data_IF_343347010524
#
_entry.id   IF_343347010524
#
_cell.length_a   1.000
_cell.length_b   1.000
_cell.length_c   1.000
_cell.angle_alpha   90.00
_cell.angle_beta   90.00
_cell.angle_gamma   90.00
#
_symmetry.space_group_name_H-M   'P 1'
#
loop_
_entity.id
_entity.type
_entity.pdbx_description
1 polymer ?
#
# COMPACT_ATOMS: atom_id res chain seq x y z
N UNK A 1 1.31 -15.31 -20.99
CA UNK A 1 2.29 -14.30 -20.74
C UNK A 1 2.11 -14.52 -19.23
N UNK A 2 3.40 -14.43 -18.33
CA UNK A 2 3.35 -14.30 -17.06
C UNK A 2 2.63 -12.76 -16.61
N UNK A 3 1.84 -13.31 -15.59
CA UNK A 3 0.73 -12.77 -15.18
C UNK A 3 1.48 -10.72 -14.96
N UNK A 4 3.01 -10.32 -14.44
CA UNK A 4 3.61 -9.79 -13.78
C UNK A 4 3.64 -8.70 -15.47
N UNK A 5 4.50 -10.21 -16.28
CA UNK A 5 4.11 -9.11 -17.55
C UNK A 5 3.46 -8.42 -17.70
N UNK A 6 1.84 -8.34 -17.89
CA UNK A 6 1.21 -7.42 -18.23
C UNK A 6 0.87 -5.94 -16.91
N UNK A 7 1.71 -5.80 -16.74
CA UNK A 7 2.49 -4.64 -15.92
C UNK A 7 3.27 -3.79 -16.91
N UNK A 8 3.15 -4.19 -17.75
CA UNK A 8 4.02 -3.58 -19.42
C UNK A 8 5.79 -3.16 -18.42
N UNK A 9 6.11 -4.05 -17.48
CA UNK A 9 7.38 -4.25 -16.84
C UNK A 9 8.51 -5.33 -17.67
N UNK A 10 9.69 -4.29 -17.56
CA UNK A 10 10.57 -5.29 -18.48
C UNK A 10 10.90 -6.12 -17.55
N UNK A 11 11.22 -7.86 -18.06
CA UNK A 11 11.59 -8.92 -17.15
C UNK A 11 13.44 -8.48 -17.02
N UNK A 12 13.93 -8.25 -15.82
CA UNK A 12 14.96 -7.51 -16.12
C UNK A 12 16.33 -9.14 -15.49
N UNK A 13 15.53 -10.03 -14.53
CA UNK A 13 15.96 -11.10 -13.81
C UNK A 13 15.14 -12.17 -13.40
N UNK A 14 15.54 -13.43 -13.64
CA UNK A 14 14.48 -14.57 -13.24
C UNK A 14 15.68 -15.88 -12.62
N UNK A 15 15.07 -16.47 -11.53
CA UNK A 15 15.56 -17.66 -11.41
C UNK A 15 14.36 -18.69 -10.67
N UNK A 16 14.51 -19.53 -9.75
CA UNK A 16 13.48 -20.50 -9.26
C UNK A 16 12.99 -19.87 -8.23
N UNK A 17 13.77 -18.97 -7.64
CA UNK A 17 13.40 -18.37 -6.36
C UNK A 17 12.75 -16.55 -6.76
N UNK A 18 13.27 -15.58 -7.52
CA UNK A 18 12.35 -14.42 -7.96
C UNK A 18 12.52 -14.60 -9.03
N UNK A 19 11.94 -12.87 -9.36
CA UNK A 19 11.96 -12.46 -10.72
C UNK A 19 11.73 -11.15 -10.91
N UNK A 20 12.70 -10.26 -10.88
CA UNK A 20 12.98 -8.89 -10.90
C UNK A 20 12.45 -8.53 -12.45
N UNK A 21 11.61 -7.17 -12.21
CA UNK A 21 10.71 -6.24 -13.24
C UNK A 21 11.48 -4.69 -13.21
N UNK A 22 11.16 -4.20 -14.18
CA UNK A 22 11.45 -2.78 -13.89
C UNK A 22 12.59 -2.60 -14.91
N UNK A 23 13.02 -0.73 -14.15
CA UNK A 23 14.39 -0.21 -15.13
C UNK A 23 14.97 0.45 -13.80
N UNK A 24 16.21 -0.05 -14.05
CA UNK A 24 17.09 0.24 -12.98
C UNK A 24 17.28 1.52 -12.46
N UNK A 25 17.04 2.33 -11.55
CA UNK A 25 17.25 3.30 -11.14
C UNK A 25 16.16 4.23 -10.77
N UNK A 26 14.80 3.64 -11.72
CA UNK A 26 13.81 4.65 -11.55
C UNK A 26 12.63 3.51 -10.62
N UNK A 27 12.72 2.06 -10.83
CA UNK A 27 11.87 1.50 -9.55
C UNK A 27 12.13 -0.07 -9.89
N UNK A 28 11.12 -0.93 -9.07
CA UNK A 28 11.57 -2.41 -8.68
C UNK A 28 10.47 -3.10 -8.39
N UNK A 29 9.91 -4.01 -9.08
CA UNK A 29 9.17 -5.23 -8.55
C UNK A 29 9.86 -6.37 -8.28
N UNK A 30 10.08 -7.35 -7.50
CA UNK A 30 10.81 -8.47 -7.14
C UNK A 30 9.49 -9.06 -6.21
N UNK A 31 9.20 -10.19 -7.31
CA UNK A 31 8.86 -11.01 -6.94
C UNK A 31 8.93 -12.29 -6.57
N UNK A 32 8.65 -12.92 -5.60
CA UNK A 32 9.38 -13.92 -4.79
C UNK A 32 8.12 -15.05 -4.47
N UNK A 33 8.73 -16.06 -5.43
CA UNK A 33 7.77 -17.29 -5.57
C UNK A 33 8.05 -18.56 -3.95
N UNK A 34 7.26 -18.23 -3.53
CA UNK A 34 7.11 -18.38 -2.03
C UNK A 34 6.75 -20.08 -1.74
N UNK A 35 5.84 -20.14 -2.74
CA UNK A 35 4.95 -21.77 -2.71
C UNK A 35 4.61 -21.84 -4.20
N UNK A 36 4.15 -22.99 -4.38
CA UNK A 36 3.38 -23.13 -5.67
C UNK A 36 1.77 -22.20 -5.43
N UNK A 37 1.22 -21.41 -6.45
CA UNK A 37 0.51 -20.12 -6.38
C UNK A 37 0.74 -19.38 -5.33
N UNK A 38 1.75 -18.86 -4.61
CA UNK A 38 1.53 -17.76 -3.64
C UNK A 38 2.95 -17.28 -3.75
N UNK A 39 2.86 -16.40 -4.31
CA UNK A 39 4.03 -15.17 -4.51
C UNK A 39 4.08 -14.12 -3.83
N UNK A 40 5.08 -13.34 -3.35
CA UNK A 40 5.25 -12.31 -2.60
C UNK A 40 6.15 -10.98 -3.40
N UNK A 41 5.21 -9.88 -3.74
CA UNK A 41 6.14 -9.14 -4.55
C UNK A 41 6.13 -7.89 -3.42
N UNK A 42 7.36 -7.81 -3.55
CA UNK A 42 8.16 -6.11 -2.86
C UNK A 42 8.49 -5.30 -3.86
N UNK A 43 7.81 -4.39 -3.70
CA UNK A 43 8.09 -2.73 -4.34
C UNK A 43 8.95 -2.06 -3.48
N UNK A 44 10.01 -1.65 -4.13
CA UNK A 44 11.33 -0.56 -3.95
C UNK A 44 11.32 0.66 -5.02
N UNK A 45 10.37 1.37 -4.96
CA UNK A 45 9.71 2.27 -6.08
C UNK A 45 9.90 3.85 -5.57
N UNK A 46 11.26 4.15 -6.11
CA UNK A 46 11.57 5.75 -6.18
C UNK A 46 10.76 6.96 -7.43
N UNK A 47 10.13 6.17 -7.79
CA UNK A 47 9.59 7.19 -8.92
C UNK A 47 8.13 6.76 -9.08
N UNK A 48 6.99 7.84 -9.61
CA UNK A 48 6.48 8.06 -9.84
C UNK A 48 5.58 7.02 -10.89
N UNK A 49 4.42 5.90 -10.70
CA UNK A 49 4.41 5.18 -11.64
C UNK A 49 2.81 5.31 -12.01
N UNK A 50 2.28 5.19 -12.90
CA UNK A 50 0.61 6.01 -13.90
C UNK A 50 0.81 4.50 -14.95
N UNK A 51 -0.72 4.00 -14.17
CA UNK A 51 -1.27 2.80 -15.77
C UNK A 51 -2.56 4.27 -15.73
N UNK A 52 -2.72 4.32 -17.09
CA UNK A 52 -4.25 4.52 -17.43
C UNK A 52 -5.10 3.08 -17.36
N UNK A 53 -6.71 3.24 -17.24
CA UNK A 53 -7.68 2.41 -17.79
C UNK A 53 -7.47 1.62 -18.97
N UNK A 54 -6.83 0.33 -18.59
CA UNK A 54 -7.36 0.10 -20.20
C UNK A 54 -6.01 -0.59 -20.94
N UNK A 55 -5.02 0.02 -19.91
CA UNK A 55 -3.48 -0.88 -20.12
C UNK A 55 -3.44 -1.29 -19.68
N UNK A 56 -3.72 -2.14 -18.91
CA UNK A 56 -3.84 -3.56 -18.27
C UNK A 56 -4.60 -4.53 -18.73
N UNK A 57 -4.18 -5.40 -19.30
CA UNK A 57 -4.73 -6.18 -19.49
C UNK A 57 -4.72 -7.31 -18.62
N UNK A 58 -5.36 -7.83 -17.73
CA UNK A 58 -5.29 -8.12 -17.01
C UNK A 58 -5.94 -9.57 -17.77
N UNK A 59 -5.09 -10.99 -17.72
CA UNK A 59 -5.88 -11.77 -18.29
C UNK A 59 -7.23 -12.77 -16.87
N UNK A 60 -7.70 -13.71 -17.21
CA UNK A 60 -8.65 -14.45 -16.62
C UNK A 60 -8.09 -14.92 -15.55
N UNK A 61 -6.63 -14.49 -15.03
CA UNK A 61 -6.45 -15.22 -13.92
C UNK A 61 -7.16 -14.72 -12.49
N UNK A 62 -7.93 -15.43 -11.85
CA UNK A 62 -8.05 -15.42 -10.60
C UNK A 62 -6.92 -15.50 -9.29
N UNK A 63 -7.31 -14.18 -8.39
CA UNK A 63 -5.97 -13.97 -7.47
C UNK A 63 -6.59 -13.71 -6.46
N UNK A 64 -6.01 -13.66 -5.44
CA UNK A 64 -6.03 -12.22 -3.95
C UNK A 64 -4.82 -12.52 -3.76
N UNK A 65 -5.26 -10.84 -3.08
CA UNK A 65 -3.61 -10.47 -2.87
C UNK A 65 -4.20 -9.58 -1.72
N UNK A 66 -3.07 -9.95 -0.73
CA UNK A 66 -3.03 -9.29 0.86
C UNK A 66 -1.71 -8.16 0.52
N UNK A 67 -1.97 -6.59 1.17
CA UNK A 67 -1.47 -5.26 0.72
C UNK A 67 -0.91 -5.33 2.29
N UNK A 68 0.56 -4.98 2.24
CA UNK A 68 0.88 -4.11 3.53
C UNK A 68 1.85 -3.05 3.13
N UNK A 69 1.32 -1.93 2.75
CA UNK A 69 2.93 -0.75 2.69
C UNK A 69 3.35 -0.39 3.57
N UNK A 70 4.82 0.26 4.23
CA UNK A 70 5.23 1.16 4.93
C UNK A 70 5.19 2.48 4.97
N UNK A 71 5.20 2.78 3.41
CA UNK A 71 5.70 4.12 2.80
C UNK A 71 4.95 4.28 1.34
N UNK A 72 4.22 5.54 1.08
CA UNK A 72 4.04 6.07 -0.18
C UNK A 72 2.35 5.84 0.06
N UNK A 73 1.91 6.29 -1.42
CA UNK A 73 0.57 6.22 -1.34
C UNK A 73 0.55 5.25 -3.21
N UNK A 74 -0.09 4.41 -3.08
CA UNK A 74 -0.74 3.66 -3.96
C UNK A 74 -2.33 4.09 -4.13
N UNK A 75 -2.82 4.26 -5.47
CA UNK A 75 -3.96 4.41 -5.67
C UNK A 75 -4.58 3.31 -6.94
N UNK A 76 -5.35 2.66 -6.80
CA UNK A 76 -6.12 1.52 -7.85
C UNK A 76 -7.38 2.39 -7.68
N UNK A 77 -7.92 2.84 -9.44
CA UNK A 77 -9.36 2.59 -9.50
C UNK A 77 -9.63 2.08 -10.14
N UNK A 78 -10.66 1.18 -9.41
CA UNK A 78 -11.68 -0.37 -9.71
C UNK A 78 -12.88 -0.11 -10.44
N UNK A 79 -13.23 0.87 -11.24
CA UNK A 79 -14.33 1.06 -11.88
C UNK A 79 -15.25 1.60 -10.75
N UNK A 80 -16.56 2.01 -11.52
CA UNK A 80 -17.65 2.08 -11.41
C UNK A 80 -17.59 3.57 -9.48
N UNK A 81 -16.43 4.03 -10.18
CA UNK A 81 -16.47 5.18 -9.08
C UNK A 81 -15.46 4.78 -7.63
N UNK A 82 -14.78 3.53 -7.85
CA UNK A 82 -13.76 3.21 -6.40
C UNK A 82 -13.01 3.08 -6.64
N UNK A 83 -12.63 4.50 -6.14
CA UNK A 83 -10.83 4.62 -5.84
C UNK A 83 -10.54 3.90 -4.45
N UNK A 84 -9.39 3.45 -4.82
CA UNK A 84 -8.94 2.69 -3.41
C UNK A 84 -7.41 3.22 -2.75
N UNK A 85 -7.17 3.52 -2.04
CA UNK A 85 -5.88 4.29 -1.82
C UNK A 85 -5.38 3.20 -0.55
N UNK A 86 -4.19 2.42 -0.83
CA UNK A 86 -3.39 1.39 -0.05
C UNK A 86 -2.84 2.83 0.83
N UNK A 87 -2.53 2.83 1.95
CA UNK A 87 -2.27 3.17 3.28
C UNK A 87 -1.03 2.44 4.07
N UNK A 88 -0.07 3.42 4.51
CA UNK A 88 0.95 3.11 5.69
C UNK A 88 0.34 2.19 6.49
N UNK A 89 0.80 0.80 7.24
CA UNK A 89 0.15 0.36 8.20
C UNK A 89 -1.25 -0.16 8.28
N UNK A 90 -2.12 0.18 7.15
CA UNK A 90 -2.88 -1.04 6.57
C UNK A 90 -2.98 -1.99 6.20
N UNK A 91 -3.57 -3.27 6.57
CA UNK A 91 -3.45 -4.30 5.43
C UNK A 91 -4.83 -4.53 4.63
N UNK A 92 -4.19 -3.97 3.58
CA UNK A 92 -5.50 -3.94 2.40
C UNK A 92 -5.23 -5.33 1.46
N UNK A 93 -7.06 -6.06 1.25
CA UNK A 93 -7.10 -6.81 0.61
C UNK A 93 -7.89 -6.53 -0.77
N UNK A 94 -7.41 -7.15 -1.77
CA UNK A 94 -8.12 -7.55 -3.25
C UNK A 94 -8.36 -8.85 -3.40
N UNK A 95 -9.66 -9.21 -3.92
CA UNK A 95 -10.06 -10.04 -4.95
C UNK A 95 -10.00 -9.59 -5.88
N UNK A 96 -9.44 -9.73 -7.29
CA UNK A 96 -9.63 -9.71 -8.67
C UNK A 96 -10.73 -10.66 -9.36
N UNK A 97 -11.65 -10.06 -9.96
CA UNK A 97 -12.31 -10.86 -10.94
C UNK A 97 -11.89 -10.56 -12.05
N UNK A 98 -12.28 -11.36 -13.61
CA UNK A 98 -12.15 -11.23 -14.95
C UNK A 98 -12.97 -9.63 -15.40
N UNK A 99 -13.83 -9.40 -14.45
CA UNK A 99 -15.02 -8.17 -14.56
C UNK A 99 -14.40 -6.75 -14.75
N UNK A 100 -13.44 -6.46 -14.06
CA UNK A 100 -12.44 -5.83 -13.02
C UNK A 100 -11.73 -4.74 -14.21
N UNK A 101 -11.72 -5.26 -15.18
CA UNK A 101 -11.01 -4.93 -16.78
C UNK A 101 -10.36 -3.35 -16.84
N UNK A 102 -10.43 -2.44 -15.25
CA UNK A 102 -10.53 -1.32 -15.88
C UNK A 102 -9.84 -0.60 -14.77
N UNK A 103 -8.59 -0.85 -14.17
CA UNK A 103 -8.29 -0.45 -13.06
C UNK A 103 -7.04 0.52 -13.83
N UNK A 104 -7.08 1.72 -13.14
CA UNK A 104 -6.05 2.72 -13.23
C UNK A 104 -5.04 2.47 -11.83
N UNK A 105 -3.73 1.82 -12.01
CA UNK A 105 -3.31 2.31 -10.52
C UNK A 105 -2.56 3.57 -10.60
N UNK A 106 -1.86 4.09 -9.85
CA UNK A 106 -1.17 5.10 -9.35
C UNK A 106 -0.69 5.08 -8.47
N UNK A 107 0.95 4.78 -8.35
CA UNK A 107 1.61 4.88 -7.34
C UNK A 107 3.03 5.87 -7.09
N UNK A 108 3.15 6.38 -6.04
CA UNK A 108 4.24 7.09 -6.09
C UNK A 108 4.84 7.22 -4.40
N UNK A 109 6.13 6.78 -4.73
CA UNK A 109 7.07 6.43 -3.54
C UNK A 109 6.76 5.20 -2.49
N UNK A 110 6.23 4.00 -3.43
CA UNK A 110 5.56 2.99 -2.57
C UNK A 110 6.52 2.32 -2.07
N UNK A 111 6.71 1.90 -0.48
CA UNK A 111 7.66 0.27 -0.12
C UNK A 111 6.20 -0.40 0.70
N UNK A 112 6.83 -1.43 0.22
CA UNK A 112 5.85 -2.51 1.03
C UNK A 112 5.77 -3.55 0.19
N UNK A 113 4.74 -4.52 0.55
CA UNK A 113 4.86 -5.67 -0.16
C UNK A 113 2.99 -6.07 -0.86
N UNK A 114 2.91 -6.87 -1.71
CA UNK A 114 2.09 -7.77 -1.51
C UNK A 114 2.40 -9.19 -1.23
N UNK A 115 1.28 -10.04 -1.20
CA UNK A 115 1.32 -11.65 -1.21
C UNK A 115 -0.42 -11.83 -2.01
N UNK A 116 0.16 -12.48 -3.21
CA UNK A 116 -0.63 -12.64 -3.91
C UNK A 116 -0.76 -14.82 -4.16
N UNK A 117 -1.92 -14.77 -4.10
CA UNK A 117 -2.60 -16.11 -3.84
C UNK A 117 -3.13 -16.33 -5.05
N UNK A 118 -2.98 -17.57 -6.25
CA UNK A 118 -3.18 -18.14 -7.30
C UNK A 118 -3.93 -19.19 -7.07
N UNK A 119 -5.27 -19.29 -6.69
CA UNK A 119 -5.75 -20.45 -6.19
C UNK A 119 -5.75 -21.94 -7.22
N UNK A 120 -5.30 -21.31 -8.63
CA UNK A 120 -5.59 -22.49 -9.56
C UNK A 120 -3.79 -23.17 -9.50
N UNK A 121 -2.88 -22.50 -9.35
CA UNK A 121 -1.69 -22.87 -9.43
C UNK A 121 -1.31 -23.99 -7.95
N UNK A 122 -2.00 -23.47 -6.65
CA UNK A 122 -1.85 -23.94 -5.85
C UNK A 122 -2.02 -25.66 -5.64
N UNK A 123 -0.84 -26.33 -5.32
CA UNK A 123 -0.87 -27.91 -5.59
C UNK A 123 -1.44 -28.50 -4.15
N UNK A 124 -2.47 -29.15 -4.37
CA UNK A 124 -3.33 -29.94 -3.20
C UNK A 124 -2.79 -30.90 -2.21
N UNK A 125 -1.49 -31.34 -2.29
CA UNK A 125 -0.59 -32.06 -1.25
C UNK A 125 0.33 -30.55 -0.84
N UNK A 126 0.38 -29.73 -0.77
CA UNK A 126 0.95 -28.26 -0.48
C UNK A 126 -0.14 -28.35 0.88
N UNK A 127 -0.96 -28.09 0.24
CA UNK A 127 -2.22 -27.27 1.20
C UNK A 127 -2.35 -28.44 2.54
N UNK A 128 -2.51 -29.76 2.12
CA UNK A 128 -3.23 -30.94 2.90
C UNK A 128 -1.76 -31.02 4.21
N UNK A 129 -0.87 -30.77 3.89
CA UNK A 129 1.01 -30.50 4.57
C UNK A 129 0.64 -29.44 5.12
N UNK A 130 0.46 -28.09 4.45
CA UNK A 130 0.33 -27.21 5.88
C UNK A 130 -0.85 -27.21 6.82
N UNK A 131 -2.16 -27.44 6.03
CA UNK A 131 -2.68 -27.74 7.38
C UNK A 131 -2.64 -28.98 8.21
N UNK A 132 -2.22 -30.08 8.24
CA UNK A 132 -1.79 -30.92 9.23
C UNK A 132 -0.67 -30.67 10.03
N UNK A 133 0.57 -30.10 9.47
CA UNK A 133 1.62 -29.56 9.87
C UNK A 133 1.42 -27.77 10.77
N UNK A 134 0.90 -27.38 10.37
CA UNK A 134 1.11 -25.94 11.03
C UNK A 134 -0.09 -25.14 11.14
N UNK A 135 -1.40 -25.78 10.86
CA UNK A 135 -3.41 -25.39 10.99
C UNK A 135 -3.15 -24.21 9.98
N UNK A 136 -2.67 -23.97 8.71
CA UNK A 136 -3.32 -22.96 7.86
C UNK A 136 -3.31 -23.57 6.92
N UNK A 137 -4.59 -22.98 6.01
CA UNK A 137 -5.63 -23.31 5.66
C UNK A 137 -5.73 -22.72 3.75
N UNK A 138 -5.01 -22.59 3.64
CA UNK A 138 -5.41 -21.71 1.94
C UNK A 138 -7.30 -21.92 1.78
N UNK A 139 -7.74 -22.47 1.91
CA UNK A 139 -9.42 -22.45 1.89
C UNK A 139 -9.94 -21.75 2.54
N UNK A 140 -9.87 -21.90 4.06
CA UNK A 140 -9.90 -21.05 5.29
C UNK A 140 -9.78 -19.58 4.37
N UNK A 141 -8.56 -19.53 3.95
CA UNK A 141 -8.09 -18.02 4.00
C UNK A 141 -8.82 -17.22 2.91
N UNK A 142 -8.78 -18.36 1.03
CA UNK A 142 -9.39 -17.79 0.09
C UNK A 142 -11.15 -17.51 0.36
N UNK A 143 -11.75 -18.42 1.61
CA UNK A 143 -12.82 -18.15 2.02
C UNK A 143 -13.40 -17.22 2.57
N UNK A 144 -12.41 -16.35 3.39
CA UNK A 144 -12.14 -15.48 4.22
C UNK A 144 -12.13 -14.10 3.41
N UNK A 145 -11.08 -14.19 2.67
CA UNK A 145 -11.00 -12.93 1.47
C UNK A 145 -12.44 -13.16 0.45
N UNK A 146 -13.06 -14.43 0.48
CA UNK A 146 -14.68 -14.35 -0.79
C UNK A 146 -15.89 -13.19 -0.10
N UNK A 147 -15.35 -13.24 1.43
CA UNK A 147 -16.47 -12.68 1.98
C UNK A 147 -16.22 -10.89 2.07
N UNK A 148 -14.97 -10.52 1.04
CA UNK A 148 -15.02 -9.15 0.84
C UNK A 148 -15.21 -8.95 -0.74
N UNK A 149 -16.15 -8.06 -0.93
CA UNK A 149 -16.72 -8.12 -2.13
C UNK A 149 -15.91 -7.79 -3.47
N UNK A 150 -14.75 -6.85 -3.57
CA UNK A 150 -13.77 -7.23 -4.01
C UNK A 150 -12.54 -6.15 -3.44
N UNK A 151 -12.53 -4.95 -2.62
CA UNK A 151 -11.41 -4.67 -1.90
C UNK A 151 -12.16 -4.13 -0.60
N UNK A 152 -11.06 -4.54 0.36
CA UNK A 152 -11.25 -4.04 1.75
C UNK A 152 -10.21 -3.48 2.68
N UNK A 153 -10.01 -2.62 3.64
CA UNK A 153 -8.88 -2.61 4.12
C UNK A 153 -9.34 -2.46 5.81
N UNK A 154 -8.23 -3.01 6.24
CA UNK A 154 -8.03 -3.71 7.79
C UNK A 154 -7.70 -2.85 8.56
N UNK A 155 -7.61 -2.42 9.30
CA UNK A 155 -6.78 -2.10 10.76
C UNK A 155 -6.61 -3.04 11.51
N UNK A 156 -4.55 -3.44 11.09
CA UNK A 156 -4.38 -4.70 12.33
C UNK A 156 -4.36 -4.50 13.89
N UNK A 157 -4.52 -5.59 14.36
CA UNK A 157 -4.15 -5.28 15.79
C UNK A 157 -2.14 -5.70 15.75
N UNK A 158 -1.82 -5.28 17.38
CA UNK A 158 -0.41 -4.85 17.10
C UNK A 158 0.28 -6.29 16.49
N UNK A 159 -0.10 -7.55 16.82
CA UNK A 159 0.32 -8.64 16.74
C UNK A 159 0.60 -8.79 15.13
N UNK A 160 -0.66 -8.69 14.36
CA UNK A 160 -0.97 -8.57 13.16
C UNK A 160 -0.10 -7.55 12.36
N UNK A 161 -0.01 -6.58 12.79
CA UNK A 161 1.32 -6.03 12.27
C UNK A 161 2.57 -6.36 12.77
N UNK A 162 2.89 -6.48 13.59
CA UNK A 162 4.52 -6.99 13.95
C UNK A 162 4.80 -8.19 12.92
N UNK A 163 3.45 -8.91 12.64
CA UNK A 163 3.86 -10.24 11.62
C UNK A 163 4.42 -9.53 10.08
N UNK A 164 3.41 -8.50 9.61
CA UNK A 164 3.21 -8.00 8.22
C UNK A 164 4.75 -7.38 8.16
N UNK A 165 5.43 -6.41 9.50
CA UNK A 165 6.47 -5.76 9.44
C UNK A 165 7.59 -7.09 9.22
N UNK A 166 8.13 -7.54 9.87
CA UNK A 166 9.07 -8.88 9.81
C UNK A 166 8.85 -9.15 8.27
N UNK A 167 7.76 -10.05 7.99
CA UNK A 167 7.74 -10.56 6.46
C UNK A 167 8.25 -9.39 5.67
N UNK A 168 7.65 -7.94 5.74
CA UNK A 168 9.05 -7.06 4.88
C UNK A 168 10.10 -7.14 5.14
N UNK A 169 10.84 -6.88 6.22
CA UNK A 169 12.09 -6.73 6.43
C UNK A 169 12.90 -8.40 6.02
N UNK A 170 12.20 -9.48 6.13
CA UNK A 170 12.45 -10.92 5.53
C UNK A 170 12.42 -10.64 4.02
N UNK A 171 11.92 -10.27 3.06
CA UNK A 171 11.86 -9.93 1.44
C UNK A 171 12.60 -8.52 1.57
N UNK A 172 13.01 -7.63 1.88
CA UNK A 172 13.96 -6.92 1.93
C UNK A 172 15.97 -7.51 1.75
N UNK A 173 15.53 -8.47 3.24
CA UNK A 173 17.03 -9.18 3.22
C UNK A 173 17.05 -10.30 2.49
N UNK A 174 16.01 -11.06 1.63
CA UNK A 174 16.20 -11.43 0.52
C UNK A 174 16.08 -13.34 1.73
N UNK A 175 15.67 -12.75 2.49
CA UNK A 175 15.94 -14.66 3.77
C UNK A 175 14.23 -15.50 3.35
N UNK A 176 14.17 -15.57 1.90
CA UNK A 176 12.68 -16.53 1.77
C UNK A 176 12.40 -17.50 2.43
N UNK A 177 13.67 -18.24 2.87
CA UNK A 177 12.84 -19.34 4.45
C UNK A 177 12.46 -18.52 5.71
N UNK A 178 12.59 -17.34 5.71
CA UNK A 178 12.02 -16.38 6.56
C UNK A 178 10.58 -16.18 6.41
N UNK A 179 10.62 -15.75 5.16
CA UNK A 179 9.63 -14.97 4.68
C UNK A 179 8.15 -15.81 4.27
N UNK A 180 8.22 -17.15 3.77
CA UNK A 180 7.65 -18.57 3.96
C UNK A 180 7.02 -18.81 5.17
N UNK A 181 7.77 -19.14 6.17
CA UNK A 181 7.24 -18.90 7.42
C UNK A 181 6.55 -17.71 7.84
N UNK A 182 6.63 -16.87 7.49
CA UNK A 182 5.99 -15.63 8.21
C UNK A 182 5.19 -15.18 7.29
N UNK A 183 5.03 -15.67 6.05
CA UNK A 183 3.53 -15.74 5.23
C UNK A 183 2.49 -16.56 5.55
N UNK A 184 3.05 -17.45 5.94
CA UNK A 184 2.61 -18.85 6.64
C UNK A 184 1.51 -18.49 8.08
N UNK A 185 2.49 -17.83 8.98
CA UNK A 185 2.25 -17.16 9.96
C UNK A 185 1.31 -15.37 9.94
N UNK A 186 1.13 -15.02 8.95
CA UNK A 186 -0.22 -14.01 8.35
C UNK A 186 -0.99 -14.45 7.64
N UNK A 187 -0.92 -15.78 7.14
CA UNK A 187 -2.21 -16.25 6.47
C UNK A 187 -2.98 -16.74 7.61
N UNK A 188 -2.59 -17.73 8.72
CA UNK A 188 -3.21 -17.91 9.70
C UNK A 188 -3.68 -16.65 10.39
N UNK A 189 -2.63 -15.68 10.93
CA UNK A 189 -3.76 -14.49 11.81
C UNK A 189 -4.72 -14.07 11.05
N UNK A 190 -4.33 -13.71 9.73
CA UNK A 190 -5.90 -13.17 9.32
C UNK A 190 -6.87 -13.97 8.90
N UNK A 191 -6.71 -15.53 8.85
CA UNK A 191 -8.12 -15.89 9.05
C UNK A 191 -8.47 -16.18 10.91
N UNK A 192 -8.11 -16.17 11.59
CA UNK A 192 -8.02 -16.23 13.34
C UNK A 192 -8.40 -14.85 13.44
N UNK A 193 -8.81 -14.23 12.98
CA UNK A 193 -9.23 -12.64 13.19
C UNK A 193 -8.25 -11.60 14.06
N UNK A 194 -7.32 -11.34 13.91
CA UNK A 194 -6.41 -10.26 14.18
C UNK A 194 -6.64 -8.64 13.78
N UNK A 195 -7.98 -8.52 13.48
CA UNK A 195 -8.35 -7.49 12.67
C UNK A 195 -9.70 -7.30 12.63
N UNK A 196 -9.66 -5.68 12.77
CA UNK A 196 -10.98 -5.18 12.73
C UNK A 196 -11.27 -4.43 11.70
N UNK A 197 -12.41 -5.45 10.75
CA UNK A 197 -12.85 -4.37 9.53
C UNK A 197 -13.24 -3.45 9.70
N UNK A 198 -12.42 -2.40 9.03
CA UNK A 198 -13.25 -0.96 8.64
C UNK A 198 -14.37 -1.15 7.95
N UNK A 199 -15.79 -1.37 8.80
CA UNK A 199 -17.09 -0.67 8.14
C UNK A 199 -17.18 -0.05 7.55
N UNK A 200 -17.64 0.37 6.15
CA UNK A 200 -18.05 1.30 5.48
C UNK A 200 -18.64 2.04 6.17
N UNK A 201 -18.53 3.56 6.26
CA UNK A 201 -19.18 4.64 6.39
C UNK A 201 -20.95 4.22 6.20
N UNK A 202 -21.37 3.56 7.30
CA UNK A 202 -22.69 3.89 7.78
C UNK A 202 -23.68 5.22 8.10
N UNK A 203 -22.30 6.14 8.08
CA UNK A 203 -22.67 7.34 8.55
C UNK A 203 -22.38 8.73 7.08
N UNK A 204 -21.75 8.46 6.03
CA UNK A 204 -21.30 8.91 5.10
C UNK A 204 -22.13 8.40 3.77
N UNK A 205 -23.24 9.45 3.05
CA UNK A 205 -23.79 9.21 1.78
C UNK A 205 -22.83 9.48 0.90
N UNK A 206 -23.47 9.00 -0.49
CA UNK A 206 -22.55 9.12 -1.52
C UNK A 206 -21.98 10.23 -2.13
N UNK A 207 -22.21 11.71 -1.76
CA UNK A 207 -21.98 12.73 -2.12
C UNK A 207 -21.40 13.13 -1.19
N UNK A 208 -21.16 12.96 0.14
CA UNK A 208 -20.58 13.06 1.09
C UNK A 208 -19.11 11.91 0.82
N UNK A 209 -19.04 11.39 0.52
CA UNK A 209 -17.81 10.28 0.27
C UNK A 209 -17.13 10.96 -1.08
N UNK A 210 -17.82 11.64 -1.98
CA UNK A 210 -17.38 12.37 -3.91
C UNK A 210 -16.59 13.49 -2.91
N UNK A 211 -17.14 14.32 -1.48
CA UNK A 211 -16.47 15.78 -1.73
C UNK A 211 -15.24 15.37 -0.64
N UNK A 212 -15.35 14.22 -0.11
CA UNK A 212 -14.49 13.94 0.99
C UNK A 212 -13.26 14.00 -0.05
N UNK A 213 -13.53 12.76 -1.17
CA UNK A 213 -12.31 12.90 -2.23
C UNK A 213 -11.74 13.82 -3.10
N UNK A 214 -12.64 15.00 -2.84
CA UNK A 214 -12.55 16.10 -4.07
C UNK A 214 -11.12 16.66 -3.02
N UNK A 215 -11.75 16.93 -1.70
CA UNK A 215 -11.15 17.72 -0.60
C UNK A 215 -9.37 16.62 -0.40
N UNK A 216 -9.79 15.00 -0.58
CA UNK A 216 -8.37 14.40 -0.25
C UNK A 216 -7.61 14.97 -1.91
N UNK A 217 -7.98 14.59 -3.03
CA UNK A 217 -7.25 15.20 -3.93
C UNK A 217 -6.86 16.63 -4.17
N UNK A 218 -7.18 17.32 -3.53
CA UNK A 218 -6.75 19.14 -3.46
C UNK A 218 -6.01 19.07 -2.20
N UNK A 219 -5.88 18.16 -1.23
CA UNK A 219 -4.90 17.85 -0.14
C UNK A 219 -3.48 17.69 -0.60
N UNK A 220 -3.34 16.64 -1.67
CA UNK A 220 -2.09 15.73 -2.51
C UNK A 220 -1.58 17.06 -3.58
N UNK A 221 -2.35 17.15 -4.31
CA UNK A 221 -1.95 18.18 -5.17
C UNK A 221 -1.22 19.07 -4.90
N UNK A 222 -0.87 19.76 -3.66
CA UNK A 222 -0.27 20.56 -3.26
C UNK A 222 0.11 20.72 -1.87
N UNK A 223 1.56 19.36 -1.57
CA UNK A 223 1.78 19.62 -0.09
C UNK A 223 2.01 21.24 0.47
N UNK A 224 2.48 21.76 -0.11
CA UNK A 224 3.18 23.13 0.33
C UNK A 224 2.06 24.08 0.88
N UNK A 225 0.98 23.82 0.26
CA UNK A 225 -0.34 24.59 0.49
C UNK A 225 -1.05 24.69 2.02
N UNK A 226 -1.11 26.43 2.46
CA UNK A 226 -1.50 26.21 3.79
C UNK A 226 -2.76 26.55 3.96
N UNK A 227 -3.89 25.85 2.89
CA UNK A 227 -5.27 25.60 2.92
C UNK A 227 -5.92 24.73 4.61
N UNK A 228 -6.55 25.67 5.00
CA UNK A 228 -6.81 24.73 6.26
C UNK A 228 -8.14 23.86 5.98
N UNK A 229 -8.27 22.88 6.65
CA UNK A 229 -9.36 21.82 6.32
C UNK A 229 -10.94 22.46 6.25
N UNK A 230 -10.89 23.80 6.86
CA UNK A 230 -12.08 24.45 7.08
C UNK A 230 -12.13 25.26 6.07
N UNK A 231 -11.15 25.49 4.94
CA UNK A 231 -11.66 26.05 3.48
C UNK A 231 -11.84 25.14 2.86
N UNK A 232 -10.99 24.11 2.96
CA UNK A 232 -11.30 23.20 1.76
C UNK A 232 -12.98 22.40 2.10
N UNK A 233 -13.41 22.45 3.27
CA UNK A 233 -14.46 21.79 3.25
C UNK A 233 -15.37 22.88 3.15
N UNK A 234 -15.46 24.11 2.98
CA UNK A 234 -16.27 25.51 2.68
C UNK A 234 -16.62 25.34 1.31
N UNK A 235 -15.15 25.40 0.75
CA UNK A 235 -15.53 24.88 -0.57
C UNK A 235 -15.99 23.80 -1.62
N UNK A 236 -16.15 22.71 -0.59
CA UNK A 236 -16.89 22.13 -1.13
C UNK A 236 -18.35 21.78 -0.75
N UNK A 237 -18.53 22.58 0.16
CA UNK A 237 -19.97 22.49 1.15
C UNK A 237 -19.96 21.56 1.94
N UNK A 238 -19.09 20.93 2.23
CA UNK A 238 -18.99 19.74 3.58
C UNK A 238 -19.01 20.88 4.76
N UNK A 239 -19.25 19.93 6.27
CA UNK A 239 -18.87 20.60 7.35
C UNK A 239 -17.72 19.37 7.37
N UNK A 240 -17.31 20.24 8.67
CA UNK A 240 -15.84 19.33 9.14
C UNK A 240 -15.85 18.53 9.76
N UNK A 241 -17.24 18.53 10.73
CA UNK A 241 -17.07 17.39 11.16
C UNK A 241 -17.61 16.39 10.26
N UNK A 242 -18.56 16.32 9.31
CA UNK A 242 -19.00 15.37 8.04
C UNK A 242 -17.65 14.67 8.15
N UNK A 243 -17.06 15.98 6.89
CA UNK A 243 -15.51 15.51 6.20
C UNK A 243 -14.73 14.74 7.36
N UNK A 244 -14.44 14.83 8.63
CA UNK A 244 -13.51 13.93 9.39
C UNK A 244 -14.06 12.83 9.45
N UNK A 245 -15.21 12.80 9.74
CA UNK A 245 -15.85 11.53 9.78
C UNK A 245 -15.88 10.27 8.80
N UNK A 246 -16.18 11.21 7.51
CA UNK A 246 -15.94 10.61 6.30
C UNK A 246 -14.80 10.05 6.23
N UNK A 247 -13.94 11.16 6.06
CA UNK A 247 -12.07 10.94 5.98
C UNK A 247 -12.09 9.78 6.62
N UNK A 248 -11.91 9.78 8.28
CA UNK A 248 -11.59 8.49 9.18
C UNK A 248 -12.60 7.48 8.74
N UNK A 249 -13.27 7.32 8.23
CA UNK A 249 -14.15 6.39 7.80
C UNK A 249 -13.16 5.47 6.20
N UNK A 250 -13.22 6.77 5.64
CA UNK A 250 -12.28 6.35 4.07
C UNK A 250 -11.02 5.88 4.43
N UNK A 251 -10.19 6.61 5.07
CA UNK A 251 -8.71 6.56 5.19
C UNK A 251 -8.29 6.13 6.61
N UNK A 252 -8.92 5.68 7.30
CA UNK A 252 -8.53 5.36 9.01
C UNK A 252 -7.58 6.31 9.11
N UNK A 253 -7.39 7.58 8.97
CA UNK A 253 -6.72 8.68 9.88
C UNK A 253 -7.52 9.69 9.86
N UNK A 254 -7.04 10.93 10.56
CA UNK A 254 -7.40 11.96 10.39
C UNK A 254 -6.63 12.81 9.55
N UNK A 255 -7.80 13.81 8.96
CA UNK A 255 -7.27 14.59 7.89
C UNK A 255 -5.72 15.05 7.94
N UNK A 256 -5.42 15.45 9.23
CA UNK A 256 -3.99 16.51 9.73
C UNK A 256 -3.16 15.21 10.10
N UNK A 257 -3.45 14.33 10.25
CA UNK A 257 -2.03 12.75 10.35
C UNK A 257 -2.07 12.53 9.09
N UNK A 258 -2.77 12.63 7.93
CA UNK A 258 -3.18 11.83 7.07
C UNK A 258 -1.51 13.23 6.25
N UNK A 259 -2.25 14.02 6.13
CA UNK A 259 -1.40 15.15 5.33
C UNK A 259 0.18 15.76 5.71
N UNK A 260 0.14 15.02 7.45
CA UNK A 260 1.24 15.16 7.62
C UNK A 260 2.16 14.15 7.44
N UNK A 261 1.71 12.95 7.33
CA UNK A 261 2.54 11.70 6.77
C UNK A 261 2.73 12.00 5.16
N UNK A 262 2.13 12.54 4.01
CA UNK A 262 2.13 12.53 2.89
C UNK A 262 3.21 13.58 2.33
N UNK A 263 3.36 14.97 3.44
CA UNK A 263 4.22 16.01 3.25
C UNK A 263 5.80 15.17 3.93
N UNK A 264 5.46 13.99 4.91
CA UNK A 264 7.13 13.63 5.03
C UNK A 264 7.74 12.56 4.46
N UNK A 265 6.80 11.67 3.50
CA UNK A 265 6.86 11.14 2.37
C UNK A 265 7.43 11.68 1.44
N UNK A 266 6.70 12.73 0.81
CA UNK A 266 7.57 13.52 -0.32
C UNK A 266 9.23 14.30 0.32
N UNK A 267 8.75 14.52 1.44
CA UNK A 267 9.70 15.32 2.14
C UNK A 267 11.24 13.94 2.09
N UNK A 268 11.14 12.90 2.12
CA UNK A 268 11.66 12.09 1.67
C UNK A 268 12.43 11.61 0.59
N UNK A 269 11.58 11.67 -0.33
CA UNK A 269 12.14 11.54 -1.61
C UNK A 269 12.75 12.58 -2.15
N UNK A 270 12.58 13.80 -1.41
CA UNK A 270 13.51 15.49 -1.92
C UNK A 270 14.45 15.00 -1.20
N UNK A 271 14.34 14.31 -0.21
CA UNK A 271 16.04 13.63 0.90
C UNK A 271 16.81 13.37 -0.24
N UNK A 272 16.70 12.22 -1.08
CA UNK A 272 17.90 11.64 -1.71
C UNK A 272 18.36 12.59 -3.09
N UNK A 273 17.73 13.86 -3.36
CA UNK A 273 18.33 14.87 -4.21
C UNK A 273 19.63 16.02 -3.39
N UNK A 274 20.86 15.20 -3.23
CA UNK A 274 21.70 16.52 -2.26
C UNK A 274 21.79 17.52 -3.09
N UNK A 275 21.13 17.96 -4.02
CA UNK A 275 21.36 19.51 -4.65
C UNK A 275 20.22 20.71 -3.32
N UNK A 276 19.36 19.64 -2.81
CA UNK A 276 18.77 20.79 -1.99
C UNK A 276 18.82 20.47 0.07
N UNK A 277 18.87 21.81 0.13
CA UNK A 277 18.74 21.91 1.78
C UNK A 277 17.57 21.31 2.17
N UNK A 278 17.66 20.86 3.53
CA UNK A 278 16.68 20.54 4.24
C UNK A 278 15.69 22.12 4.42
N UNK A 279 16.45 22.81 4.89
CA UNK A 279 15.55 24.16 5.29
C UNK A 279 14.89 24.40 3.81
N UNK A 280 15.10 24.36 2.81
CA UNK A 280 14.53 24.03 1.30
C UNK A 280 13.45 23.65 1.28
N UNK A 281 13.79 22.01 1.55
CA UNK A 281 12.64 20.70 1.68
C UNK A 281 11.72 21.24 3.03
N UNK A 282 12.40 21.47 3.94
CA UNK A 282 11.02 22.18 5.04
C UNK A 282 10.34 22.85 4.25
N UNK A 283 10.21 24.31 3.41
CA UNK A 283 9.53 24.72 3.18
C UNK A 283 9.15 24.69 1.99
N UNK A 284 9.25 23.49 1.10
CA UNK A 284 8.57 22.78 0.08
C UNK A 284 7.40 22.30 0.57
N UNK A 285 7.32 21.81 1.69
CA UNK A 285 6.64 20.70 2.51
C UNK A 285 5.51 22.02 3.68
N UNK A 286 5.70 22.90 3.44
CA UNK A 286 4.97 23.82 3.80
C UNK A 286 5.51 24.14 5.27
N UNK A 287 6.06 24.19 6.35
CA UNK A 287 6.99 24.12 7.31
C UNK A 287 7.41 25.62 6.89
N UNK A 288 6.84 26.58 8.44
CA UNK A 288 7.86 27.48 8.84
C UNK A 288 8.74 27.52 9.51
N UNK A 289 8.73 26.33 10.12
CA UNK A 289 9.84 26.10 11.00
C UNK A 289 10.65 25.03 10.76
N UNK A 290 12.01 24.52 10.26
CA UNK A 290 12.88 23.74 10.20
C UNK A 290 13.02 22.65 11.21
N UNK A 291 13.11 23.30 12.71
CA UNK A 291 12.90 21.98 13.73
C UNK A 291 11.40 21.56 14.02
N UNK A 292 10.71 21.96 13.23
CA UNK A 292 9.30 21.44 13.29
C UNK A 292 9.01 20.24 12.45
N UNK A 293 10.07 20.69 11.49
CA UNK A 293 9.82 19.83 10.07
C UNK A 293 10.96 18.42 10.84
N UNK A 294 12.09 18.49 10.95
CA UNK A 294 12.59 17.67 11.47
C UNK A 294 12.50 17.23 12.91
N UNK A 295 11.54 17.55 14.04
CA UNK A 295 10.68 17.12 14.76
C UNK A 295 9.90 16.38 13.74
N UNK A 296 9.41 16.53 13.52
CA UNK A 296 7.92 15.23 12.46
C UNK A 296 8.59 14.53 11.48
N UNK A 297 9.49 14.65 10.48
CA UNK A 297 10.09 13.78 10.25
C UNK A 297 11.03 12.49 10.89
N UNK A 298 11.53 12.87 11.96
CA UNK A 298 11.78 11.84 12.97
C UNK A 298 11.06 11.23 13.44
N UNK A 299 9.54 11.68 14.00
CA UNK A 299 8.58 10.91 14.08
C UNK A 299 7.79 10.03 13.44
N UNK A 300 8.01 10.27 12.11
CA UNK A 300 7.48 9.26 10.95
C UNK A 300 8.55 8.49 10.47
N UNK A 301 9.66 8.43 10.78
CA UNK A 301 10.42 7.84 10.24
C UNK A 301 11.60 7.48 11.08
N UNK A 302 11.37 7.76 12.31
CA UNK A 302 12.45 7.21 13.48
C UNK A 302 13.74 8.37 13.72
N UNK A 303 14.29 8.95 12.39
CA UNK A 303 15.57 8.85 12.30
C UNK A 303 15.15 10.80 11.93
N UNK A 304 16.55 10.77 12.20
CA UNK A 304 16.89 12.82 11.56
C UNK A 304 16.77 12.83 10.13
N UNK A 305 16.21 14.44 9.43
CA UNK A 305 16.05 13.96 7.57
C UNK A 305 17.72 14.26 7.16
N UNK A 306 18.87 14.32 8.24
CA UNK A 306 19.98 14.48 7.74
C UNK A 306 20.85 13.03 7.56
N UNK A 307 20.44 12.38 8.17
CA UNK A 307 20.95 10.92 8.99
C UNK A 307 20.01 9.80 7.40
N UNK A 308 18.93 10.12 7.24
CA UNK A 308 17.92 9.53 6.49
C UNK A 308 18.53 9.86 5.08
N UNK A 309 19.11 11.24 4.81
CA UNK A 309 19.61 11.08 3.68
C UNK A 309 20.99 10.38 3.28
N UNK A 310 21.78 10.66 4.39
CA UNK A 310 23.41 9.87 4.12
C UNK A 310 23.04 8.47 4.03
N UNK A 311 21.95 7.78 4.34
CA UNK A 311 21.28 6.14 4.26
C UNK A 311 20.96 6.61 2.77
N UNK A 312 20.49 7.30 2.21
CA UNK A 312 20.13 7.40 0.87
C UNK A 312 20.87 7.25 -0.15
N UNK A 313 22.03 8.39 0.15
CA UNK A 313 23.12 8.27 -0.65
C UNK A 313 24.40 7.02 -0.90
N UNK A 314 24.04 5.85 -0.12
CA UNK A 314 24.94 5.06 0.33
C UNK A 314 24.58 3.67 -1.29
#
# INVERSE_FOLDING_TARGET
>A
MDYYEQFGLARMFSDEMRTVYGEAGQWLMIVFHLFSGVDAVLYNQFARFERAPGELQLDDTRFYCISYYTMGLAESDLGNHRRREAMPGIIDVLRDHPSSTRAAVRAESVHGYNVILFPEQIEPALSEMLVRTFDVSFADTMTFLDEVTVAASFVPDERLLHIAAELGEYLQDEAIGMARLKVLELLHAVTTGGFKRIHSTKHCSPTHIEKTMRIHERMLADLSRRETIAELCRDEGLSETTFKDCFKALYQRTPGDFLRTARMNQAAILLADPKRSIAEISQMMGYDNPSNFTRTFKGVYGMLPKVYREKCLK
#
